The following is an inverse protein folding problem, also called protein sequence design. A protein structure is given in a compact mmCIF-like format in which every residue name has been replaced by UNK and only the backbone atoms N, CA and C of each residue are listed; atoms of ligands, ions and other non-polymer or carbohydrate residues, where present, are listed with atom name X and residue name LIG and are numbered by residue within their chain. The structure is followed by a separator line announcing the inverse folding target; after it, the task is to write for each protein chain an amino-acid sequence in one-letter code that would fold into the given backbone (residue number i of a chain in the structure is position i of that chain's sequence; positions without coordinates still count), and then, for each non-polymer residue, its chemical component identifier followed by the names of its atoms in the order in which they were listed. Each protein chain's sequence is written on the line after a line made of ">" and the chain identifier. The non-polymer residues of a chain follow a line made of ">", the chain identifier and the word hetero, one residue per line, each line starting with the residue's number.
data_IF_146238820968
#
_entry.id   IF_146238820968
#
_cell.length_a   1.000
_cell.length_b   1.000
_cell.length_c   1.000
_cell.angle_alpha   90.00
_cell.angle_beta   90.00
_cell.angle_gamma   90.00
#
_symmetry.space_group_name_H-M   'P 1'
#
loop_
_entity.id
_entity.type
_entity.pdbx_description
1 polymer ?
#
# COMPACT_ATOMS: atom_id res chain seq x y z
N UNK A 1 -26.00 2.32 -11.86
CA UNK A 1 -25.93 2.36 -10.44
C UNK A 1 -27.34 2.32 -9.93
N UNK A 2 -27.04 1.08 -9.12
CA UNK A 2 -28.29 0.80 -8.02
C UNK A 2 -27.83 -0.06 -6.59
N UNK A 3 -28.61 -0.60 -5.97
CA UNK A 3 -28.62 -0.67 -4.71
C UNK A 3 -29.22 -2.30 -4.48
N UNK A 4 -29.73 -2.49 -5.27
CA UNK A 4 -30.49 -3.82 -5.25
C UNK A 4 -30.68 -4.15 -6.82
N UNK A 5 -30.95 -5.71 -7.36
CA UNK A 5 -31.70 -5.88 -8.08
C UNK A 5 -32.56 -6.98 -8.38
N UNK A 6 -33.16 -6.93 -9.59
CA UNK A 6 -34.56 -7.76 -9.58
C UNK A 6 -34.50 -8.85 -10.32
N UNK A 7 -35.07 -10.08 -9.46
CA UNK A 7 -34.92 -11.56 -9.78
C UNK A 7 -36.24 -12.22 -10.58
N UNK A 8 -35.95 -13.44 -11.35
CA UNK A 8 -37.40 -13.98 -12.11
C UNK A 8 -37.78 -15.06 -10.90
N UNK A 9 -37.40 -15.12 -10.05
CA UNK A 9 -37.48 -16.56 -9.08
C UNK A 9 -36.97 -16.34 -7.56
N UNK A 10 -37.43 -16.17 -6.15
CA UNK A 10 -36.97 -16.35 -4.81
C UNK A 10 -36.06 -17.46 -4.79
N UNK A 11 -36.10 -18.92 -6.11
CA UNK A 11 -34.80 -19.86 -6.10
C UNK A 11 -33.41 -19.13 -6.61
N UNK A 12 -33.77 -18.32 -7.97
CA UNK A 12 -32.61 -17.68 -8.51
C UNK A 12 -31.96 -16.94 -7.23
N UNK A 13 -33.32 -15.77 -6.32
CA UNK A 13 -32.51 -15.16 -5.26
C UNK A 13 -31.90 -15.94 -4.43
N UNK A 14 -32.29 -17.26 -3.85
CA UNK A 14 -31.29 -18.00 -2.92
C UNK A 14 -30.40 -18.94 -3.18
N UNK A 15 -29.91 -18.87 -4.67
CA UNK A 15 -29.03 -19.34 -5.16
C UNK A 15 -27.71 -18.50 -4.98
N UNK A 16 -28.24 -17.31 -5.26
CA UNK A 16 -27.22 -16.62 -4.90
C UNK A 16 -26.53 -16.10 -3.81
N UNK A 17 -27.55 -15.84 -2.99
CA UNK A 17 -27.13 -16.10 -1.29
C UNK A 17 -26.59 -17.15 -0.81
N UNK A 18 -26.55 -18.24 -1.37
CA UNK A 18 -26.08 -19.39 -1.24
C UNK A 18 -24.72 -20.03 -1.89
N UNK A 19 -24.51 -18.84 -2.44
CA UNK A 19 -23.13 -18.72 -3.48
C UNK A 19 -22.72 -19.89 -4.19
N UNK A 20 -24.01 -20.63 -4.80
CA UNK A 20 -24.48 -21.63 -5.62
C UNK A 20 -24.36 -21.17 -7.17
N UNK A 21 -24.64 -19.99 -7.41
CA UNK A 21 -24.84 -19.01 -8.65
C UNK A 21 -24.30 -17.82 -8.48
N UNK A 22 -23.35 -17.68 -9.73
CA UNK A 22 -22.61 -15.95 -10.07
C UNK A 22 -23.97 -14.77 -10.46
N UNK A 23 -23.82 -13.58 -10.06
CA UNK A 23 -24.84 -12.74 -9.97
C UNK A 23 -24.96 -11.67 -9.19
N UNK A 24 -25.31 -10.55 -9.45
CA UNK A 24 -25.81 -9.56 -8.54
C UNK A 24 -27.03 -9.72 -7.80
N UNK A 25 -27.12 -9.05 -6.23
CA UNK A 25 -28.44 -8.87 -5.11
C UNK A 25 -27.85 -7.75 -4.44
N UNK A 26 -26.70 -7.61 -4.48
CA UNK A 26 -26.93 -5.84 -3.29
C UNK A 26 -25.25 -5.32 -3.42
N UNK A 27 -25.40 -3.97 -3.96
CA UNK A 27 -24.62 -3.30 -4.65
C UNK A 27 -23.32 -3.31 -3.31
N UNK A 28 -23.77 -3.38 -1.84
CA UNK A 28 -22.42 -3.35 -0.74
C UNK A 28 -21.61 -4.59 -1.41
N UNK A 29 -22.09 -5.36 -1.51
CA UNK A 29 -21.03 -6.64 -1.58
C UNK A 29 -20.17 -6.58 -3.12
N UNK A 30 -21.40 -6.45 -4.18
CA UNK A 30 -21.32 -6.62 -5.87
C UNK A 30 -21.68 -5.89 -6.46
N UNK A 31 -20.96 -4.78 -7.12
CA UNK A 31 -21.88 -4.21 -8.27
C UNK A 31 -21.08 -4.56 -9.75
N UNK A 32 -21.93 -4.74 -10.98
CA UNK A 32 -20.82 -4.57 -12.22
C UNK A 32 -20.24 -3.75 -12.47
N UNK A 33 -19.94 -2.51 -12.24
CA UNK A 33 -19.43 -1.59 -12.54
C UNK A 33 -18.18 -1.06 -11.76
N UNK A 34 -18.19 -1.90 -10.29
CA UNK A 34 -17.30 -2.23 -9.49
C UNK A 34 -16.92 -3.72 -9.55
N UNK A 35 -16.91 -4.01 -10.15
CA UNK A 35 -16.32 -5.27 -10.35
C UNK A 35 -15.57 -5.16 -11.98
N UNK A 36 -16.05 -4.59 -12.81
CA UNK A 36 -15.32 -4.45 -14.08
C UNK A 36 -14.21 -3.77 -13.65
N UNK A 37 -14.24 -2.63 -13.03
CA UNK A 37 -12.75 -1.56 -12.64
C UNK A 37 -12.11 -2.92 -11.94
N UNK A 38 -12.43 -3.67 -10.94
CA UNK A 38 -11.42 -4.39 -10.10
C UNK A 38 -11.03 -5.44 -10.99
N UNK A 39 -11.72 -5.92 -12.17
CA UNK A 39 -11.15 -7.06 -12.83
C UNK A 39 -9.93 -6.34 -13.65
N UNK A 40 -10.09 -4.95 -14.16
CA UNK A 40 -9.04 -3.75 -15.14
C UNK A 40 -7.90 -4.16 -14.10
N UNK A 41 -7.99 -3.64 -12.70
CA UNK A 41 -6.95 -3.41 -12.27
C UNK A 41 -6.03 -5.17 -11.69
N UNK A 42 -6.99 -6.10 -11.51
CA UNK A 42 -6.34 -7.22 -11.71
C UNK A 42 -5.75 -7.72 -12.87
N UNK A 43 -6.44 -7.35 -14.10
CA UNK A 43 -5.61 -7.45 -14.93
C UNK A 43 -4.38 -7.27 -15.33
N UNK A 44 -3.78 -5.63 -15.02
CA UNK A 44 -3.19 -4.57 -14.93
C UNK A 44 -1.87 -5.38 -14.05
N UNK A 45 -2.52 -5.78 -12.61
CA UNK A 45 -0.66 -6.44 -11.93
C UNK A 45 -0.96 -8.13 -12.63
N UNK A 46 -1.50 -8.73 -13.21
CA UNK A 46 -1.76 -10.21 -13.35
C UNK A 46 -2.03 -11.10 -12.55
N UNK A 47 -2.96 -10.88 -11.92
CA UNK A 47 -3.71 -11.27 -10.89
C UNK A 47 -4.96 -12.44 -11.37
N UNK A 48 -5.51 -13.21 -10.47
CA UNK A 48 -6.90 -14.06 -10.77
C UNK A 48 -7.96 -13.54 -10.08
N UNK A 49 -8.09 -13.27 -8.82
CA UNK A 49 -9.12 -12.21 -8.76
C UNK A 49 -8.93 -10.67 -8.07
N UNK A 50 -9.95 -9.89 -8.02
CA UNK A 50 -9.46 -8.60 -7.17
C UNK A 50 -10.64 -8.06 -6.89
N UNK A 51 -10.68 -7.19 -5.69
CA UNK A 51 -11.80 -6.41 -5.31
C UNK A 51 -11.52 -4.60 -5.23
N UNK A 52 -12.73 -3.55 -4.97
CA UNK A 52 -12.14 -2.67 -4.66
C UNK A 52 -13.18 -2.35 -3.34
N UNK A 53 -12.29 -1.30 -2.83
CA UNK A 53 -12.75 -0.83 -1.56
C UNK A 53 -13.04 0.73 -1.47
N UNK A 54 -13.58 1.24 -0.11
CA UNK A 54 -13.86 2.47 -0.15
C UNK A 54 -12.30 3.69 -0.08
N UNK A 55 -11.23 2.77 0.33
CA UNK A 55 -9.91 3.88 0.42
C UNK A 55 -8.72 2.71 0.14
N UNK A 56 -7.63 3.08 0.08
CA UNK A 56 -6.69 2.41 0.42
C UNK A 56 -6.17 2.06 2.26
N UNK A 57 -6.69 2.64 2.67
CA UNK A 57 -6.94 2.15 3.82
C UNK A 57 -7.51 0.98 4.47
N UNK A 58 -8.86 1.17 4.01
CA UNK A 58 -9.49 -0.67 3.93
C UNK A 58 -9.16 -1.46 3.08
N UNK A 59 -8.66 -1.29 1.83
CA UNK A 59 -7.46 -1.99 1.60
C UNK A 59 -6.71 -3.10 2.40
N UNK A 60 -5.83 -1.86 3.12
CA UNK A 60 -4.85 -2.55 3.66
C UNK A 60 -5.25 -3.77 5.00
N UNK A 61 -6.14 -2.59 5.62
CA UNK A 61 -7.35 -3.33 6.36
C UNK A 61 -8.06 -4.64 6.51
N UNK A 62 -8.16 -5.11 4.80
CA UNK A 62 -9.15 -5.94 4.44
C UNK A 62 -8.20 -6.99 4.20
N UNK A 63 -7.13 -6.89 3.65
CA UNK A 63 -5.96 -7.24 3.06
C UNK A 63 -5.40 -8.51 4.24
N UNK A 64 -5.24 -7.08 5.55
CA UNK A 64 -4.59 -8.28 6.61
C UNK A 64 -5.67 -9.11 7.38
N UNK A 65 -6.76 -8.35 7.55
CA UNK A 65 -8.43 -8.75 8.48
C UNK A 65 -8.58 -10.11 7.78
N UNK A 66 -8.67 -10.18 6.56
CA UNK A 66 -9.16 -11.35 5.71
C UNK A 66 -8.50 -13.21 6.33
N UNK A 67 -7.06 -12.53 6.72
CA UNK A 67 -6.17 -13.87 7.60
C UNK A 67 -5.85 -13.73 8.39
N UNK A 68 -6.16 -12.49 9.40
CA UNK A 68 -5.75 -12.46 10.63
C UNK A 68 -6.56 -12.52 11.60
N UNK A 69 -6.67 -12.36 12.94
CA UNK A 69 -7.94 -12.42 14.05
C UNK A 69 -6.98 -11.78 15.44
N UNK A 70 -7.81 -11.82 16.33
CA UNK A 70 -7.28 -11.64 17.68
C UNK A 70 -6.22 -12.77 18.22
N UNK A 71 -4.83 -12.16 18.57
CA UNK A 71 -4.64 -13.47 19.02
C UNK A 71 -3.23 -13.63 18.00
N UNK A 72 -3.42 -13.22 16.37
CA UNK A 72 -2.30 -13.49 15.46
C UNK A 72 -1.26 -12.15 15.44
N UNK A 73 -0.31 -12.71 14.62
CA UNK A 73 1.04 -11.42 14.75
C UNK A 73 1.65 -11.41 12.89
N UNK A 74 1.80 -10.49 12.85
CA UNK A 74 2.35 -9.92 11.59
C UNK A 74 3.46 -9.17 11.47
N UNK A 75 4.08 -9.49 10.49
CA UNK A 75 5.78 -8.94 10.28
C UNK A 75 5.76 -7.67 9.07
N UNK A 76 5.97 -6.47 9.41
CA UNK A 76 5.87 -5.11 8.53
C UNK A 76 7.25 -4.98 8.39
N UNK A 77 6.98 -4.40 7.20
CA UNK A 77 8.36 -3.23 6.70
C UNK A 77 8.01 -1.81 8.19
N UNK A 78 9.01 -1.16 8.37
CA UNK A 78 8.99 -0.13 8.90
C UNK A 78 8.68 1.34 7.96
N UNK A 79 9.10 0.93 6.82
CA UNK A 79 9.46 2.17 5.89
C UNK A 79 7.64 2.29 5.10
N UNK A 80 6.41 2.17 5.64
CA UNK A 80 5.39 2.32 4.57
C UNK A 80 4.87 3.69 5.26
N UNK A 81 3.28 3.30 3.96
CA UNK A 81 2.82 4.94 4.24
C UNK A 81 2.09 5.34 5.75
N UNK A 82 2.20 6.09 6.35
CA UNK A 82 2.36 6.10 7.86
C UNK A 82 0.57 6.42 8.56
N UNK A 83 -0.24 6.28 7.62
CA UNK A 83 -1.62 5.94 7.79
C UNK A 83 -1.90 4.52 8.33
N UNK A 84 -1.32 3.74 7.18
CA UNK A 84 -0.80 2.51 7.13
C UNK A 84 -0.32 1.97 8.68
N UNK A 85 0.64 2.50 9.04
CA UNK A 85 1.51 2.11 10.02
C UNK A 85 0.41 2.15 11.48
N UNK A 86 0.08 3.31 11.27
CA UNK A 86 -0.90 3.43 12.71
C UNK A 86 -2.22 2.67 12.48
N UNK A 87 -2.71 2.44 11.56
CA UNK A 87 -3.45 1.65 11.51
C UNK A 87 -3.46 0.60 11.95
N UNK A 88 -2.07 -0.33 11.43
CA UNK A 88 -1.33 -1.29 12.27
C UNK A 88 -0.69 -1.22 13.78
N UNK A 89 0.31 -0.14 13.81
CA UNK A 89 0.72 -0.19 15.24
C UNK A 89 -0.35 0.33 16.54
N UNK A 90 -1.68 0.49 16.03
CA UNK A 90 -2.50 1.63 17.37
C UNK A 90 -4.03 1.10 17.06
N UNK A 91 -4.38 0.66 15.60
CA UNK A 91 -6.27 0.57 15.65
C UNK A 91 -6.24 -1.09 15.19
N UNK A 92 -5.10 -1.61 14.66
CA UNK A 92 -5.19 -3.65 14.51
C UNK A 92 -4.94 -4.12 16.03
N UNK A 93 -4.14 -3.52 16.39
CA UNK A 93 -3.84 -3.84 18.45
C UNK A 93 -5.07 -3.85 19.39
N UNK A 94 -5.86 -2.62 19.13
CA UNK A 94 -7.06 -2.96 19.68
C UNK A 94 -8.09 -3.86 19.10
N UNK A 95 -7.85 -4.19 18.27
CA UNK A 95 -8.58 -5.94 17.75
C UNK A 95 -7.66 -6.91 18.51
N UNK A 96 -6.87 -7.28 18.59
CA UNK A 96 -5.83 -8.26 19.31
C UNK A 96 -4.80 -8.46 18.07
N UNK A 97 -4.60 -7.72 17.00
CA UNK A 97 -3.86 -8.93 16.29
C UNK A 97 -2.16 -7.52 16.51
N UNK A 98 -1.17 -8.15 16.66
CA UNK A 98 0.12 -8.10 17.21
C UNK A 98 0.77 -7.75 15.60
N UNK A 99 1.94 -6.54 15.95
CA UNK A 99 2.66 -6.63 15.03
C UNK A 99 4.67 -5.78 15.31
N UNK A 100 5.29 -6.74 14.46
CA UNK A 100 6.28 -6.33 14.54
C UNK A 100 7.32 -5.67 13.67
N UNK A 101 7.92 -4.55 13.47
CA UNK A 101 8.30 -3.52 12.29
C UNK A 101 9.78 -3.94 12.04
N UNK A 102 10.40 -4.24 10.89
CA UNK A 102 11.38 -4.11 10.48
C UNK A 102 12.00 -3.17 9.54
N UNK A 103 13.37 -2.88 9.73
CA UNK A 103 13.80 -2.11 8.51
C UNK A 103 13.76 -2.27 7.22
N UNK A 104 13.40 -1.83 5.95
CA UNK A 104 13.29 -2.12 4.67
C UNK A 104 14.38 -2.82 4.28
N UNK A 105 15.81 -1.94 4.93
CA UNK A 105 17.27 -2.81 4.77
C UNK A 105 17.55 -4.05 5.35
N UNK A 106 16.53 -4.44 5.95
CA UNK A 106 16.79 -5.56 6.83
C UNK A 106 17.20 -6.89 6.19
N UNK A 107 18.14 -7.45 6.88
CA UNK A 107 18.82 -8.85 5.88
C UNK A 107 17.11 -10.04 6.28
N UNK A 108 17.92 -11.19 5.63
CA UNK A 108 17.16 -12.24 5.90
C UNK A 108 16.94 -12.75 7.30
N UNK A 109 18.05 -12.60 8.11
CA UNK A 109 17.91 -13.23 9.62
C UNK A 109 17.29 -12.10 10.55
N UNK A 110 17.61 -10.97 10.26
CA UNK A 110 16.92 -9.83 10.91
C UNK A 110 15.51 -9.98 10.53
N UNK A 111 14.73 -10.16 9.20
CA UNK A 111 13.58 -10.45 9.05
C UNK A 111 12.70 -11.74 9.89
N UNK A 112 13.80 -12.74 9.56
CA UNK A 112 13.48 -13.96 10.40
C UNK A 112 12.97 -13.76 11.70
N UNK A 113 14.04 -13.18 12.65
CA UNK A 113 13.75 -13.02 13.92
C UNK A 113 12.88 -12.39 14.19
N UNK A 114 12.23 -11.34 13.48
CA UNK A 114 10.70 -11.07 13.58
C UNK A 114 9.53 -11.51 13.84
N UNK A 115 10.07 -12.80 13.43
CA UNK A 115 8.29 -14.05 13.12
C UNK A 115 8.33 -14.55 14.48
N UNK A 116 6.65 -14.75 14.87
CA UNK A 116 6.58 -15.25 16.38
C UNK A 116 5.33 -16.67 15.02
N UNK A 117 5.32 -17.76 16.48
CA UNK A 117 4.47 -18.88 15.76
C UNK A 117 3.59 -18.91 14.95
N UNK A 118 3.01 -17.44 15.67
CA UNK A 118 1.45 -17.31 14.94
C UNK A 118 1.40 -16.16 14.08
N UNK A 119 2.49 -16.21 13.60
CA UNK A 119 2.51 -15.26 12.49
C UNK A 119 1.51 -15.66 10.91
N UNK A 120 1.04 -14.75 10.46
CA UNK A 120 0.01 -14.95 9.57
C UNK A 120 0.32 -14.34 8.10
N UNK A 121 1.53 -12.99 7.67
CA UNK A 121 1.55 -12.61 6.84
C UNK A 121 3.02 -11.64 7.75
N UNK A 122 3.71 -11.04 5.83
CA UNK A 122 4.30 -9.97 5.78
C UNK A 122 3.42 -9.28 5.21
N UNK A 123 4.01 -7.64 5.68
CA UNK A 123 3.80 -6.45 5.05
C UNK A 123 4.48 -5.31 4.47
N UNK A 124 4.58 -5.27 3.31
CA UNK A 124 5.30 -4.31 3.03
C UNK A 124 4.63 -3.14 1.53
N UNK A 125 5.93 -1.89 1.32
CA UNK A 125 5.02 -1.06 0.60
C UNK A 125 6.03 -0.93 -0.89
N UNK A 126 5.87 -1.32 -2.25
CA UNK A 126 7.04 -1.24 -3.17
C UNK A 126 7.86 0.39 -2.67
N UNK A 127 7.23 1.15 -3.00
CA UNK A 127 8.11 2.26 -2.51
C UNK A 127 7.80 3.01 -1.31
N UNK A 128 7.87 3.83 -0.56
CA UNK A 128 7.67 3.67 0.65
C UNK A 128 7.38 5.55 0.33
N UNK A 129 6.86 5.95 1.50
CA UNK A 129 6.26 7.60 1.51
C UNK A 129 6.15 7.97 2.88
N UNK A 130 7.23 8.99 3.23
CA UNK A 130 7.44 10.11 1.87
C UNK A 130 9.41 9.60 1.18
N UNK A 131 9.89 8.67 2.33
CA UNK A 131 11.53 8.51 2.35
C UNK A 131 12.01 7.68 0.63
N UNK A 132 11.10 7.18 0.06
CA UNK A 132 11.21 6.63 -1.44
C UNK A 132 11.96 5.60 -1.45
N UNK A 133 12.46 4.52 -0.03
CA UNK A 133 12.88 3.50 0.24
C UNK A 133 11.96 2.56 -0.92
N UNK A 134 13.05 1.89 -1.47
CA UNK A 134 12.55 0.77 -2.34
C UNK A 134 12.85 -0.56 -1.36
N UNK A 135 11.37 -1.72 -1.36
CA UNK A 135 11.46 -2.61 -0.91
C UNK A 135 11.92 -3.66 -1.50
N UNK A 136 13.44 -4.30 -0.99
CA UNK A 136 13.67 -5.58 -1.56
C UNK A 136 12.72 -6.68 -1.58
N UNK A 137 11.61 -6.56 -2.68
CA UNK A 137 10.31 -7.39 -2.78
C UNK A 137 11.21 -8.74 -2.31
N UNK A 138 12.16 -9.64 -3.23
CA UNK A 138 12.26 -11.47 -3.48
C UNK A 138 12.91 -11.19 -2.27
N UNK A 139 13.61 -10.63 -1.35
CA UNK A 139 14.31 -11.15 -0.22
C UNK A 139 13.04 -10.97 1.01
N UNK A 140 11.92 -10.16 1.35
CA UNK A 140 10.83 -10.42 2.10
C UNK A 140 10.05 -11.29 1.40
N UNK A 141 9.57 -11.71 0.14
CA UNK A 141 8.77 -13.04 0.05
C UNK A 141 9.47 -14.48 0.11
N UNK A 142 10.95 -14.37 0.03
CA UNK A 142 11.64 -14.93 0.48
C UNK A 142 11.63 -16.07 2.03
N UNK A 143 11.98 -14.70 2.63
CA UNK A 143 11.17 -14.94 3.94
C UNK A 143 9.74 -15.28 4.41
N UNK A 144 9.00 -14.62 3.88
CA UNK A 144 7.46 -14.90 4.21
C UNK A 144 7.63 -16.29 4.02
N UNK A 145 7.51 -16.84 2.46
CA UNK A 145 7.38 -18.20 2.05
C UNK A 145 8.04 -19.21 2.90
N UNK A 146 9.25 -19.55 2.81
CA UNK A 146 9.77 -20.38 4.12
C UNK A 146 9.20 -20.44 5.13
N UNK A 147 8.09 -19.56 6.26
CA UNK A 147 7.59 -19.22 7.33
C UNK A 147 6.16 -19.80 6.62
N UNK A 148 6.04 -20.29 5.33
CA UNK A 148 4.50 -20.34 5.02
C UNK A 148 3.42 -19.40 5.37
N UNK A 149 4.06 -18.36 5.36
CA UNK A 149 2.87 -16.87 4.93
C UNK A 149 3.16 -16.25 3.50
N UNK A 150 1.72 -15.58 3.48
CA UNK A 150 1.78 -14.82 1.73
C UNK A 150 3.00 -13.20 2.35
N UNK A 151 3.40 -13.06 1.21
CA UNK A 151 3.49 -11.24 1.37
C UNK A 151 2.75 -10.64 0.77
N UNK A 152 2.21 -9.57 1.29
CA UNK A 152 1.27 -8.26 1.01
C UNK A 152 1.73 -7.33 0.83
N UNK A 153 2.19 -6.89 -0.42
CA UNK A 153 2.24 -5.32 -0.68
C UNK A 153 1.74 -4.17 -1.09
N UNK A 154 1.50 -2.80 -0.72
CA UNK A 154 0.54 -1.61 -1.20
C UNK A 154 2.01 -1.29 -2.80
N UNK A 155 1.22 -1.33 -3.87
CA UNK A 155 1.99 -1.19 -4.59
C UNK A 155 1.14 0.22 -5.52
N UNK A 156 0.89 1.04 -4.42
CA UNK A 156 0.21 2.55 -5.19
C UNK A 156 1.37 3.78 -5.48
N UNK A 157 2.56 3.50 -4.98
CA UNK A 157 3.18 4.37 -6.00
C UNK A 157 3.59 3.61 -7.34
N UNK A 158 4.40 2.46 -7.39
CA UNK A 158 5.19 2.08 -8.62
C UNK A 158 3.84 1.74 -9.49
N UNK A 159 2.60 1.64 -9.56
CA UNK A 159 1.65 0.89 -9.73
C UNK A 159 1.99 -0.12 -10.82
N UNK A 160 1.24 -1.12 -11.32
CA UNK A 160 1.65 -2.22 -12.15
C UNK A 160 1.96 -1.47 -13.37
N UNK A 161 2.48 -0.63 -13.78
CA UNK A 161 3.63 0.47 -15.09
C UNK A 161 4.67 0.33 -14.43
N UNK A 162 4.97 0.60 -13.20
CA UNK A 162 6.41 0.42 -13.07
C UNK A 162 6.83 -0.81 -12.48
N UNK A 163 5.45 -1.74 -11.82
CA UNK A 163 6.16 -2.77 -11.16
C UNK A 163 4.97 -3.29 -11.08
N UNK A 164 5.27 -5.09 -11.67
CA UNK A 164 4.45 -6.01 -11.40
C UNK A 164 4.83 -6.84 -10.59
N UNK A 165 4.42 -6.46 -9.03
CA UNK A 165 5.09 -7.20 -8.02
C UNK A 165 4.68 -8.98 -7.87
N UNK A 166 4.20 -8.94 -8.60
CA UNK A 166 3.33 -11.17 -8.58
C UNK A 166 4.84 -11.51 -9.31
N UNK A 167 5.33 -10.74 -10.28
CA UNK A 167 6.82 -11.64 -10.49
C UNK A 167 7.66 -11.70 -10.10
N UNK A 168 8.26 -11.06 -9.01
CA UNK A 168 8.79 -10.69 -7.59
C UNK A 168 8.16 -11.76 -6.70
N UNK A 169 7.34 -12.34 -6.95
CA UNK A 169 7.09 -13.00 -5.31
C UNK A 169 5.62 -12.62 -4.34
N UNK A 170 4.91 -11.36 -4.45
CA UNK A 170 4.36 -11.10 -3.38
C UNK A 170 2.90 -12.11 -3.77
N UNK A 171 1.99 -12.04 -2.96
CA UNK A 171 0.91 -12.94 -3.10
C UNK A 171 -0.56 -12.12 -2.85
N UNK A 172 -0.25 -10.64 -2.46
CA UNK A 172 -1.94 -9.80 -2.22
C UNK A 172 -0.87 -8.71 -2.70
N UNK A 173 -1.70 -8.09 -3.57
CA UNK A 173 -1.29 -6.33 -3.74
C UNK A 173 -2.11 -5.48 -3.08
N UNK A 174 -2.09 -4.87 -2.56
CA UNK A 174 -3.12 -3.41 -2.36
C UNK A 174 -3.09 -2.46 -3.29
N UNK A 175 -3.81 -1.80 -3.24
CA UNK A 175 -3.45 -0.06 -3.42
C UNK A 175 -4.35 0.95 -3.53
N UNK A 176 -3.96 1.98 -2.84
CA UNK A 176 -5.33 3.30 -2.82
C UNK A 176 -5.15 3.99 -4.00
N UNK A 177 -6.08 3.45 -4.49
CA UNK A 177 -6.53 3.70 -6.24
C UNK A 177 -6.83 5.15 -6.34
N UNK A 178 -6.83 6.14 -5.06
CA UNK A 178 -6.85 7.71 -5.04
C UNK A 178 -5.80 8.41 -5.42
N UNK A 179 -4.69 7.75 -5.93
CA UNK A 179 -3.53 8.24 -6.23
C UNK A 179 -3.67 8.11 -7.84
N UNK A 180 -1.97 7.09 -8.20
CA UNK A 180 -2.33 7.39 -9.51
C UNK A 180 -3.38 6.88 -10.39
N UNK A 181 -3.72 5.81 -10.41
CA UNK A 181 -4.75 5.22 -10.97
C UNK A 181 -5.71 5.74 -11.27
N UNK A 182 -6.55 6.84 -10.36
CA UNK A 182 -7.30 7.99 -10.66
C UNK A 182 -6.96 8.84 -11.11
N UNK A 183 -5.89 9.54 -10.39
CA UNK A 183 -4.91 10.67 -11.10
C UNK A 183 -5.35 11.85 -11.08
N UNK A 184 -6.35 12.47 -10.35
CA UNK A 184 -6.93 13.83 -11.17
C UNK A 184 -7.64 14.37 -10.05
N UNK A 185 -7.62 13.78 -8.11
CA UNK A 185 -8.33 13.97 -7.18
C UNK A 185 -9.49 14.34 -6.98
N UNK A 186 -10.44 13.21 -7.44
CA UNK A 186 -11.94 13.73 -8.04
C UNK A 186 -12.93 12.53 -6.94
N UNK A 187 -11.70 11.12 -6.32
CA UNK A 187 -12.49 10.13 -5.72
C UNK A 187 -11.46 9.58 -5.37
N UNK A 188 -12.05 9.38 -4.04
CA UNK A 188 -11.19 8.01 -3.23
C UNK A 188 -11.57 6.96 -2.99
N UNK A 189 -10.62 5.74 -3.06
CA UNK A 189 -10.89 4.57 -3.60
C UNK A 189 -9.67 3.45 -3.14
N UNK A 190 -9.46 2.21 -3.00
CA UNK A 190 -8.85 1.18 -2.95
C UNK A 190 -9.19 -0.16 -3.58
N UNK A 191 -8.06 -0.60 -3.94
CA UNK A 191 -8.20 -2.05 -4.01
C UNK A 191 -7.28 -3.30 -3.89
N UNK A 192 -7.68 -4.12 -3.90
CA UNK A 192 -7.29 -5.81 -3.28
C UNK A 192 -6.87 -6.55 -4.61
N UNK A 193 -5.69 -7.24 -5.03
CA UNK A 193 -5.81 -8.31 -6.18
C UNK A 193 -4.74 -9.56 -5.51
N UNK A 194 -5.05 -10.61 -5.60
CA UNK A 194 -4.75 -11.98 -5.37
C UNK A 194 -3.91 -12.72 -6.93
N UNK A 195 -2.64 -12.91 -6.67
CA UNK A 195 -1.91 -13.81 -7.11
C UNK A 195 -2.31 -15.12 -8.11
N UNK A 196 -2.92 -15.35 -6.63
CA UNK A 196 -3.32 -17.06 -6.90
C UNK A 196 -2.23 -17.96 -6.58
N UNK A 197 -0.74 -17.44 -6.46
CA UNK A 197 0.25 -18.52 -6.63
C UNK A 197 0.35 -18.93 -4.98
N UNK A 198 -0.39 -18.34 -4.32
CA UNK A 198 -0.03 -18.50 -2.47
C UNK A 198 -0.91 -20.06 -2.28
N UNK A 199 -0.78 -20.74 -1.60
CA UNK A 199 -1.09 -22.28 -1.62
C UNK A 199 -1.39 -22.01 0.05
N UNK A 200 -2.97 -21.58 0.47
CA UNK A 200 -3.77 -21.57 1.68
C UNK A 200 -3.35 -22.36 2.54
N UNK A 201 -3.75 -23.92 1.99
CA UNK A 201 -3.60 -25.36 2.33
C UNK A 201 -2.23 -26.02 2.61
N UNK A 202 -0.91 -25.39 2.46
CA UNK A 202 0.24 -25.85 2.47
C UNK A 202 0.43 -25.88 4.36
N UNK A 203 -0.17 -25.13 5.13
CA UNK A 203 -0.03 -25.49 6.89
C UNK A 203 -1.16 -24.91 7.41
N UNK A 204 -1.66 -25.22 8.76
CA UNK A 204 -2.69 -24.53 9.65
C UNK A 204 -2.59 -23.25 9.79
N UNK A 205 -2.47 -22.42 9.11
CA UNK A 205 -2.29 -21.17 9.65
C UNK A 205 -3.57 -19.78 9.17
N UNK A 206 -4.53 -20.97 7.98
CA UNK A 206 -5.63 -20.09 7.72
C UNK A 206 -6.62 -20.99 7.71
N UNK A 207 -6.91 -21.28 9.16
CA UNK A 207 -8.48 -21.49 8.87
C UNK A 207 -9.66 -21.09 8.56
N UNK A 208 -9.68 -20.17 8.47
CA UNK A 208 -10.75 -19.03 8.09
C UNK A 208 -10.92 -19.05 6.51
N UNK A 209 -9.75 -19.38 5.54
CA UNK A 209 -9.93 -20.33 4.20
C UNK A 209 -10.37 -21.95 4.14
N UNK A 210 -9.57 -22.42 4.55
CA UNK A 210 -9.23 -23.53 4.36
C UNK A 210 -10.31 -24.99 5.61
N UNK A 211 -10.98 -24.69 6.15
CA UNK A 211 -11.98 -25.30 7.37
C UNK A 211 -13.69 -24.30 6.94
N UNK A 212 -14.67 -25.21 7.47
CA UNK A 212 -16.06 -25.15 6.77
C UNK A 212 -16.02 -23.57 7.71
N UNK A 213 -16.91 -22.90 6.94
CA UNK A 213 -17.48 -21.72 7.37
C UNK A 213 -18.77 -22.00 7.74
N UNK A 214 -19.30 -21.46 9.30
CA UNK A 214 -20.70 -21.74 9.54
C UNK A 214 -21.62 -20.67 8.90
N UNK A 215 -20.75 -19.27 8.94
CA UNK A 215 -21.81 -18.37 8.17
C UNK A 215 -22.36 -18.45 6.82
N UNK A 216 -21.78 -19.29 6.22
CA UNK A 216 -22.38 -19.94 4.43
C UNK A 216 -22.51 -21.32 4.48
N UNK A 217 -23.07 -21.93 5.43
CA UNK A 217 -23.73 -23.39 5.50
C UNK A 217 -22.54 -24.43 5.43
N UNK A 218 -21.85 -23.68 6.03
CA UNK A 218 -19.93 -24.86 6.05
C UNK A 218 -19.50 -25.31 4.78
N UNK A 219 -19.31 -23.68 3.93
CA UNK A 219 -18.69 -23.70 2.99
C UNK A 219 -16.84 -23.67 3.17
N UNK A 220 -16.07 -24.43 2.68
CA UNK A 220 -14.54 -24.42 2.26
C UNK A 220 -13.97 -23.56 1.63
N UNK A 221 -13.42 -22.29 1.35
CA UNK A 221 -13.40 -21.30 0.69
C UNK A 221 -12.66 -22.26 -0.54
N UNK A 222 -11.44 -22.66 0.16
CA UNK A 222 -10.08 -23.15 -0.62
C UNK A 222 -10.73 -24.02 -1.45
N UNK A 223 -11.88 -25.24 -1.15
CA UNK A 223 -12.28 -25.96 -2.07
C UNK A 223 -13.72 -25.61 -3.00
N UNK A 224 -14.38 -24.61 -2.44
CA UNK A 224 -15.17 -24.01 -3.15
C UNK A 224 -14.88 -23.11 -4.41
N UNK A 225 -14.03 -22.68 -4.03
CA UNK A 225 -13.38 -21.15 -5.04
C UNK A 225 -12.00 -20.92 -5.43
N UNK A 226 -11.56 -22.59 -5.32
CA UNK A 226 -9.65 -22.34 -5.88
C UNK A 226 -8.89 -21.10 -5.29
N UNK A 227 -8.49 -20.87 -6.69
CA UNK A 227 -7.83 -19.74 -6.68
C UNK A 227 -8.12 -18.35 -6.01
N UNK A 228 -9.32 -18.47 -6.08
CA UNK A 228 -10.50 -16.95 -5.82
C UNK A 228 -10.56 -16.90 -4.32
N UNK A 229 -10.39 -18.05 -3.50
CA UNK A 229 -10.71 -18.13 -2.31
C UNK A 229 -10.70 -16.76 -1.47
N UNK A 230 -9.36 -16.61 -1.62
CA UNK A 230 -9.11 -15.31 -0.76
C UNK A 230 -10.00 -13.79 -0.94
N UNK A 231 -10.17 -13.38 -1.96
CA UNK A 231 -11.49 -12.11 -2.28
C UNK A 231 -12.61 -12.62 -2.34
N UNK A 232 -12.72 -14.18 -2.77
CA UNK A 232 -14.59 -14.04 -2.37
C UNK A 232 -14.75 -14.33 -0.99
N UNK A 233 -13.74 -14.54 0.04
CA UNK A 233 -14.30 -14.78 1.68
C UNK A 233 -14.03 -13.11 1.95
N UNK A 234 -13.23 -12.42 1.73
CA UNK A 234 -12.90 -11.00 2.07
C UNK A 234 -14.30 -10.22 1.15
N UNK A 235 -14.99 -10.62 0.20
CA UNK A 235 -15.91 -9.99 -0.52
C UNK A 235 -17.41 -10.24 0.67
N UNK A 236 -17.27 -11.95 0.71
CA UNK A 236 -18.54 -12.10 1.30
C UNK A 236 -18.80 -12.30 2.47
N UNK A 237 -17.84 -11.91 4.10
CA UNK A 237 -17.62 -11.70 4.74
C UNK A 237 -17.50 -10.39 5.36
N UNK A 238 -16.17 -9.72 4.90
CA UNK A 238 -16.02 -8.41 5.46
C UNK A 238 -16.56 -7.48 4.64
N UNK A 239 -16.38 -7.38 3.53
CA UNK A 239 -17.10 -6.44 2.42
C UNK A 239 -18.90 -5.99 2.83
N UNK A 240 -19.38 -7.18 3.28
CA UNK A 240 -20.74 -7.79 3.35
C UNK A 240 -21.26 -6.84 4.91
N UNK A 241 -19.99 -7.59 5.68
CA UNK A 241 -20.41 -6.78 6.83
C UNK A 241 -19.64 -5.38 7.36
N UNK A 242 -18.72 -4.92 6.94
CA UNK A 242 -18.21 -3.63 7.06
C UNK A 242 -18.50 -2.18 6.26
N UNK A 243 -19.13 -3.19 4.96
CA UNK A 243 -19.81 -2.22 3.95
C UNK A 243 -18.31 -1.36 3.14
N UNK A 244 -16.98 -1.20 3.66
CA UNK A 244 -16.10 -0.37 3.29
C UNK A 244 -16.19 -0.54 1.47
N UNK A 245 -17.77 -0.42 0.49
CA UNK A 245 -17.04 -0.57 -0.38
C UNK A 245 -16.92 1.05 -1.77
N UNK A 246 -16.26 1.31 -2.62
CA UNK A 246 -16.69 2.35 -3.56
C UNK A 246 -17.98 2.87 -4.02
N UNK A 247 -18.72 3.76 -4.25
CA UNK A 247 -19.57 4.04 -5.00
C UNK A 247 -19.61 3.38 -6.73
N UNK A 248 -20.47 2.78 -7.09
CA UNK A 248 -20.43 2.41 -8.43
C UNK A 248 -20.01 4.32 -9.35
N UNK A 249 -20.37 4.92 -9.26
CA UNK A 249 -20.09 6.40 -9.38
C UNK A 249 -18.48 6.67 -8.88
N UNK A 250 -17.80 6.27 -8.21
CA UNK A 250 -16.59 6.67 -7.95
C UNK A 250 -15.82 5.18 -8.36
N UNK A 251 -16.29 4.16 -9.04
CA UNK A 251 -15.81 3.27 -9.70
C UNK A 251 -15.30 3.78 -10.76
N UNK A 252 -16.92 4.40 -11.55
CA UNK A 252 -16.53 4.72 -12.90
C UNK A 252 -15.44 5.95 -13.43
N UNK A 253 -15.44 6.99 -12.31
CA UNK A 253 -14.09 7.47 -12.38
C UNK A 253 -12.70 7.63 -12.42
N UNK A 254 -12.91 6.28 -11.26
CA UNK A 254 -11.86 5.32 -11.28
C UNK A 254 -11.36 5.04 -12.47
N UNK A 255 -12.43 4.02 -13.56
CA UNK A 255 -12.16 3.50 -14.83
C UNK A 255 -11.86 5.06 -15.72
N UNK A 256 -12.29 6.26 -15.79
CA UNK A 256 -11.79 6.97 -16.80
C UNK A 256 -10.32 7.22 -15.99
N UNK A 257 -9.99 7.22 -14.73
CA UNK A 257 -8.24 7.55 -14.57
C UNK A 257 -7.26 5.97 -15.32
N UNK A 258 -8.38 5.52 -15.11
CA UNK A 258 -7.36 3.76 -15.66
C UNK A 258 -6.83 4.08 -16.97
N UNK A 259 -7.75 4.60 -18.08
CA UNK A 259 -7.67 4.60 -19.53
C UNK A 259 -6.24 4.99 -19.62
N UNK A 260 -5.91 6.53 -19.07
CA UNK A 260 -4.36 7.01 -19.26
C UNK A 260 -3.33 6.67 -18.41
N UNK A 261 -3.84 5.81 -17.33
CA UNK A 261 -2.81 5.73 -16.61
C UNK A 261 -1.54 5.66 -16.56
N UNK A 262 -1.02 4.54 -17.88
CA UNK A 262 0.42 3.95 -18.46
C UNK A 262 0.81 5.14 -19.35
N UNK A 263 0.13 6.12 -19.22
CA UNK A 263 0.45 7.49 -20.02
C UNK A 263 0.80 8.67 -19.40
N UNK A 264 0.03 8.63 -18.18
CA UNK A 264 0.49 9.57 -17.30
C UNK A 264 1.81 9.23 -16.06
N UNK A 265 1.42 7.73 -15.74
CA UNK A 265 2.70 7.19 -15.23
C UNK A 265 4.00 7.68 -15.78
N UNK A 266 4.26 7.18 -16.82
CA UNK A 266 5.50 7.23 -17.72
C UNK A 266 5.46 8.73 -17.68
N UNK A 267 4.99 9.90 -17.84
CA UNK A 267 5.36 11.09 -17.64
C UNK A 267 5.69 11.45 -16.58
N UNK A 268 5.17 11.79 -15.30
CA UNK A 268 5.27 11.56 -14.46
C UNK A 268 7.06 11.48 -13.88
N UNK A 269 7.15 10.14 -13.98
CA UNK A 269 8.84 9.57 -13.64
C UNK A 269 9.65 10.40 -14.92
N UNK A 270 9.19 10.47 -15.77
CA UNK A 270 9.76 11.68 -16.53
C UNK A 270 10.00 12.67 -16.17
N UNK A 271 9.11 13.94 -16.09
CA UNK A 271 9.04 14.95 -16.01
C UNK A 271 9.67 14.70 -14.12
N UNK A 272 9.68 13.95 -13.08
CA UNK A 272 10.50 13.43 -12.04
C UNK A 272 11.70 13.38 -11.67
N UNK A 273 12.53 13.02 -12.95
CA UNK A 273 14.12 12.49 -12.74
C UNK A 273 14.24 13.84 -13.42
N UNK A 274 14.03 14.18 -14.44
CA UNK A 274 14.12 15.85 -15.00
C UNK A 274 14.35 17.07 -13.79
N UNK A 275 13.53 16.93 -13.16
CA UNK A 275 13.04 17.75 -11.52
C UNK A 275 14.36 17.80 -10.65
N UNK A 276 14.33 16.18 -10.55
CA UNK A 276 15.39 15.55 -9.55
C UNK A 276 16.45 15.99 -9.66
N UNK A 277 16.97 15.82 -11.31
CA UNK A 277 18.60 16.50 -11.65
C UNK A 277 18.57 17.86 -11.66
N UNK A 278 17.61 18.48 -12.21
CA UNK A 278 17.76 19.90 -11.58
C UNK A 278 17.85 20.52 -10.31
N UNK A 279 17.10 19.87 -9.50
CA UNK A 279 17.09 20.37 -7.73
C UNK A 279 18.67 20.13 -7.31
N UNK A 280 19.27 18.94 -7.73
CA UNK A 280 20.90 18.23 -7.37
C UNK A 280 21.50 18.87 -7.80
N UNK A 281 21.36 20.25 -8.82
CA UNK A 281 22.28 20.83 -9.43
C UNK A 281 22.10 22.40 -8.71
N UNK A 282 21.35 22.74 -8.27
CA UNK A 282 20.71 23.80 -8.13
C UNK A 282 21.23 24.42 -6.54
N UNK A 283 22.17 25.37 -6.37
CA UNK A 283 22.75 26.34 -5.11
C UNK A 283 21.67 26.09 -3.95
N UNK A 284 20.48 26.22 -4.10
CA UNK A 284 19.93 26.57 -2.80
C UNK A 284 19.48 25.25 -2.40
N UNK A 285 20.02 24.27 -2.74
CA UNK A 285 19.08 22.94 -2.47
C UNK A 285 20.51 21.95 -1.49
N UNK A 286 20.05 21.63 -0.59
CA UNK A 286 21.06 20.92 0.66
C UNK A 286 20.84 19.50 -0.13
N UNK A 287 19.84 18.96 -0.38
CA UNK A 287 19.55 17.20 -0.72
C UNK A 287 18.75 17.18 -1.57
N UNK A 288 19.18 15.62 -2.44
CA UNK A 288 17.54 15.13 -2.91
C UNK A 288 17.53 14.03 -3.00
N UNK A 289 16.00 13.14 -2.67
CA UNK A 289 16.50 11.88 -2.65
C UNK A 289 15.12 11.29 -3.63
N UNK A 290 15.77 10.79 -4.64
CA UNK A 290 14.82 9.95 -5.98
C UNK A 290 15.56 9.00 -6.97
N UNK A 291 15.28 7.77 -6.16
CA UNK A 291 15.79 7.02 -6.83
C UNK A 291 16.17 6.46 -7.85
N UNK A 292 15.62 6.74 -9.19
CA UNK A 292 16.11 6.74 -10.34
C UNK A 292 17.08 7.75 -10.77
N UNK A 293 18.15 8.44 -9.67
CA UNK A 293 18.86 9.11 -9.55
C UNK A 293 20.26 8.09 -9.12
N UNK A 294 21.55 7.87 -10.19
CA UNK A 294 22.01 7.46 -10.02
C UNK A 294 23.30 7.23 -8.50
N UNK A 295 23.45 8.14 -8.21
CA UNK A 295 23.85 8.39 -6.47
C UNK A 295 22.97 8.35 -5.45
N UNK A 296 21.85 7.59 -5.77
CA UNK A 296 21.05 7.61 -4.59
C UNK A 296 21.11 5.77 -4.30
N UNK A 297 21.04 5.90 -2.62
CA UNK A 297 21.06 4.79 -1.65
C UNK A 297 20.29 3.41 -2.52
N UNK A 298 19.15 3.56 -3.00
CA UNK A 298 18.01 2.66 -3.60
C UNK A 298 18.11 2.73 -5.24
N UNK A 299 19.04 3.12 -5.79
CA UNK A 299 19.49 2.92 -7.33
C UNK A 299 19.01 1.51 -7.27
N UNK A 300 19.94 0.81 -6.99
CA UNK A 300 20.08 -0.46 -7.55
C UNK A 300 19.06 -1.29 -7.87
N UNK A 301 17.67 -1.04 -6.29
CA UNK A 301 16.86 -1.70 -6.08
C UNK A 301 15.68 -0.97 -7.43
N UNK A 302 16.16 0.21 -7.76
CA UNK A 302 15.33 0.92 -8.24
C UNK A 302 15.48 0.50 -9.59
N UNK A 303 17.19 0.05 -10.17
CA UNK A 303 17.32 -0.61 -11.64
C UNK A 303 16.32 -1.99 -11.60
N UNK A 304 16.52 -2.65 -10.67
CA UNK A 304 16.35 -3.67 -10.31
C UNK A 304 14.51 -4.40 -10.36
N UNK A 305 13.74 -3.35 -9.89
CA UNK A 305 12.10 -3.45 -9.47
C UNK A 305 11.32 -2.37 -10.76
N UNK A 306 12.23 -1.62 -10.90
CA UNK A 306 11.15 -0.47 -11.60
C UNK A 306 11.74 0.29 -12.99
N UNK A 307 12.26 -0.92 -13.49
CA UNK A 307 13.11 -0.48 -14.81
C UNK A 307 11.77 0.63 -15.97
N UNK A 308 11.25 0.34 -15.70
CA UNK A 308 10.15 1.37 -16.21
C UNK A 308 9.85 3.00 -16.11
N UNK A 309 10.82 2.91 -14.66
CA UNK A 309 10.42 3.85 -13.79
C UNK A 309 10.10 3.91 -12.41
N UNK A 310 10.75 4.90 -11.92
CA UNK A 310 10.28 4.74 -9.93
C UNK A 310 8.71 5.48 -9.54
N UNK A 311 8.69 6.64 -9.64
CA UNK A 311 7.67 7.25 -9.30
C UNK A 311 7.65 9.02 -10.09
N UNK A 312 6.56 9.63 -9.56
CA UNK A 312 6.45 11.15 -9.61
C UNK A 312 6.54 11.76 -8.36
N UNK A 313 6.97 11.50 -7.64
CA UNK A 313 7.28 11.70 -6.26
C UNK A 313 8.99 12.20 -5.72
N UNK A 314 9.67 13.42 -5.29
CA UNK A 314 10.45 13.59 -5.03
C UNK A 314 10.81 14.01 -3.49
N UNK A 315 11.69 14.30 -2.97
CA UNK A 315 11.52 14.33 -1.46
C UNK A 315 13.44 15.06 -1.85
N UNK A 316 13.15 16.42 -1.24
CA UNK A 316 14.27 17.36 -1.30
C UNK A 316 14.65 18.24 -0.15
N UNK A 317 15.62 18.54 0.40
CA UNK A 317 16.09 19.74 1.20
C UNK A 317 16.19 21.00 0.77
N UNK A 318 15.67 22.12 1.36
CA UNK A 318 16.59 23.49 0.92
C UNK A 318 17.37 24.18 2.02
N UNK A 319 18.44 24.73 1.63
CA UNK A 319 19.32 25.23 2.44
C UNK A 319 18.81 26.49 3.38
N UNK A 320 19.06 26.10 4.67
CA UNK A 320 18.25 27.34 5.58
C UNK A 320 17.19 26.88 6.20
N UNK A 321 16.84 25.86 5.94
CA UNK A 321 16.11 25.18 6.80
C UNK A 321 14.43 25.14 6.44
N UNK A 322 13.94 25.04 7.86
CA UNK A 322 12.24 25.09 8.19
C UNK A 322 11.98 26.68 7.12
N UNK A 323 12.42 27.96 8.09
CA UNK A 323 11.89 28.79 7.47
C UNK A 323 12.29 29.50 5.98
N UNK A 324 13.63 28.67 5.20
CA UNK A 324 13.65 28.91 4.00
C UNK A 324 12.40 28.15 2.83
N UNK A 325 12.10 26.87 3.58
CA UNK A 325 10.79 26.10 3.14
C UNK A 325 9.85 26.21 3.05
N UNK A 326 9.65 26.80 4.20
CA UNK A 326 8.34 27.61 4.24
C UNK A 326 7.93 29.11 3.33
N UNK A 327 9.43 29.91 3.14
CA UNK A 327 9.36 30.19 2.10
C UNK A 327 9.58 30.09 0.51
N UNK A 328 9.84 29.02 0.13
CA UNK A 328 9.59 28.38 -1.00
C UNK A 328 8.31 28.22 -1.40
N UNK A 329 7.81 27.38 -0.34
CA UNK A 329 6.31 26.96 -0.22
C UNK A 329 5.55 28.23 -1.05
N UNK A 330 5.58 29.49 -0.11
CA UNK A 330 4.88 30.29 -0.28
C UNK A 330 5.21 30.95 -1.61
N UNK A 331 6.07 31.03 -2.24
CA UNK A 331 6.17 31.47 -3.40
C UNK A 331 5.94 30.61 -4.45
N UNK A 332 5.65 29.75 -4.90
CA UNK A 332 5.31 28.80 -5.51
C UNK A 332 4.31 29.11 -6.50
N UNK A 333 4.33 29.38 -7.73
CA UNK A 333 3.16 29.77 -8.54
C UNK A 333 2.48 28.62 -9.31
N UNK A 334 3.02 27.80 -10.02
CA UNK A 334 2.86 26.58 -10.31
C UNK A 334 2.18 25.57 -10.13
N UNK A 335 3.17 25.04 -8.68
CA UNK A 335 2.88 23.86 -8.08
C UNK A 335 1.90 24.56 -6.95
N UNK A 336 0.70 23.56 -6.42
CA UNK A 336 0.10 23.53 -5.37
C UNK A 336 0.54 23.33 -3.82
N UNK A 337 -0.16 23.64 -3.15
CA UNK A 337 0.63 23.61 -1.25
C UNK A 337 -1.36 22.06 -1.40
N UNK A 338 -0.31 20.77 -1.07
CA UNK A 338 -1.64 20.08 -1.01
C UNK A 338 -1.00 18.82 -0.56
N UNK A 339 -1.43 18.07 0.26
CA UNK A 339 -1.56 16.57 0.84
C UNK A 339 -1.83 15.66 -0.05
N UNK A 340 -1.83 16.08 -1.49
CA UNK A 340 -2.06 15.09 -2.22
C UNK A 340 -0.88 14.70 -3.18
N UNK A 341 -0.63 13.47 -3.41
CA UNK A 341 0.28 12.35 -4.73
C UNK A 341 0.12 11.94 -6.17
N UNK A 342 0.53 11.91 -6.83
CA UNK A 342 0.53 11.74 -8.23
C UNK A 342 -1.01 12.14 -8.61
N UNK A 343 -1.59 13.31 -8.00
CA UNK A 343 -2.20 14.33 -9.42
C UNK A 343 -1.77 14.54 -10.77
N UNK A 344 -2.49 14.78 -11.52
CA UNK A 344 -2.24 15.40 -13.18
C UNK A 344 -1.74 17.11 -12.64
N UNK A 345 -1.82 17.63 -11.39
CA UNK A 345 -1.06 18.95 -11.38
C UNK A 345 -0.23 18.06 -10.34
N UNK A 346 0.72 19.60 -10.14
CA UNK A 346 2.40 19.74 -9.69
C UNK A 346 1.52 20.10 -8.04
N UNK A 347 2.20 19.38 -6.77
CA UNK A 347 1.75 19.73 -5.57
C UNK A 347 2.92 19.57 -4.87
N UNK A 348 3.20 20.33 -3.93
CA UNK A 348 4.36 20.45 -2.89
C UNK A 348 4.06 20.70 -1.91
N UNK A 349 4.62 19.97 -0.78
CA UNK A 349 4.26 20.48 0.76
C UNK A 349 5.32 20.10 1.70
N UNK A 350 5.55 20.92 2.70
CA UNK A 350 6.43 20.31 4.08
C UNK A 350 5.74 19.74 4.88
N UNK A 351 6.46 18.74 5.02
CA UNK A 351 5.87 17.56 6.47
C UNK A 351 6.19 18.06 7.51
N UNK A 352 7.36 18.50 7.95
CA UNK A 352 7.09 19.67 9.06
C UNK A 352 6.24 20.20 9.64
N UNK A 353 5.86 21.41 8.45
CA UNK A 353 5.46 22.59 9.03
C UNK A 353 3.70 22.07 9.12
N UNK A 354 3.26 20.81 8.01
CA UNK A 354 2.12 20.45 7.70
C UNK A 354 1.74 19.08 8.33
N UNK A 355 1.89 17.89 7.97
CA UNK A 355 1.73 16.97 8.13
C UNK A 355 2.33 16.13 9.46
N UNK A 356 2.99 16.84 9.54
CA UNK A 356 4.55 16.40 10.77
C UNK A 356 4.73 17.71 12.16
N UNK A 357 3.47 17.74 12.06
CA UNK A 357 3.25 18.97 12.97
C UNK A 357 3.22 18.79 14.22
N UNK A 358 3.23 17.32 14.97
CA UNK A 358 3.52 16.71 16.04
C UNK A 358 4.95 16.75 16.83
N UNK A 359 6.15 17.00 16.24
CA UNK A 359 7.38 17.26 16.63
C UNK A 359 7.13 18.67 17.35
N UNK A 360 8.01 19.07 18.51
CA UNK A 360 8.06 20.63 18.84
C UNK A 360 9.40 21.04 18.62
N UNK A 361 10.01 22.04 18.52
CA UNK A 361 10.93 22.26 17.90
C UNK A 361 12.46 21.58 19.05
N UNK A 362 12.05 21.37 20.65
CA UNK A 362 12.89 21.07 21.12
C UNK A 362 13.16 19.45 21.05
N UNK A 363 12.09 18.56 20.86
CA UNK A 363 11.74 17.51 20.13
C UNK A 363 13.00 17.02 19.17
N UNK A 364 12.51 17.94 18.34
CA UNK A 364 13.51 17.75 16.86
C UNK A 364 14.62 18.09 17.05
N UNK A 365 15.27 19.06 17.79
CA UNK A 365 16.78 19.57 18.47
C UNK A 365 17.49 17.99 18.74
N UNK A 366 16.61 17.58 19.96
CA UNK A 366 17.03 16.21 20.56
C UNK A 366 17.28 15.39 19.90
N UNK A 367 16.01 14.83 18.74
CA UNK A 367 16.42 13.84 17.84
C UNK A 367 17.78 14.48 16.99
N UNK A 368 18.36 15.22 16.35
CA UNK A 368 18.97 15.97 15.49
C UNK A 368 20.45 15.71 16.32
N UNK A 369 20.36 15.60 17.66
CA UNK A 369 21.48 15.22 18.74
C UNK A 369 21.79 13.95 18.65
N UNK A 370 20.82 13.32 18.84
CA UNK A 370 21.05 11.75 19.16
C UNK A 370 21.74 11.05 17.97
N UNK A 371 21.33 11.90 16.38
CA UNK A 371 21.93 11.56 15.09
C UNK A 371 23.12 11.96 15.07
N UNK A 372 23.26 12.98 14.95
CA UNK A 372 24.57 13.19 15.15
C UNK A 372 26.15 12.56 16.38
N UNK A 373 25.25 12.25 17.47
CA UNK A 373 25.98 11.04 18.04
C UNK A 373 26.08 9.97 18.03
N UNK A 374 25.82 9.38 16.27
CA UNK A 374 26.11 8.11 15.80
C UNK A 374 24.70 7.34 16.43
N UNK A 375 23.63 7.88 17.24
CA UNK A 375 22.50 7.34 17.50
C UNK A 375 20.99 7.09 17.15
N UNK A 376 20.44 6.17 16.78
CA UNK A 376 19.35 5.94 16.51
C UNK A 376 17.87 6.83 17.16
N UNK A 377 17.00 7.39 15.67
CA UNK A 377 15.79 7.98 16.61
C UNK A 377 14.58 7.73 15.92
N UNK A 378 13.90 7.15 16.96
CA UNK A 378 12.45 7.32 16.59
C UNK A 378 11.90 8.02 17.08
N UNK A 379 11.10 8.79 15.93
CA UNK A 379 10.40 10.26 16.05
C UNK A 379 9.21 9.84 15.31
N UNK A 380 8.03 9.98 15.90
CA UNK A 380 6.22 10.19 15.81
C UNK A 380 5.91 11.01 13.91
N UNK A 381 6.21 10.55 12.71
CA UNK A 381 5.88 11.19 11.99
C UNK A 381 4.09 11.37 12.15
N UNK A 382 3.62 12.40 11.25
CA UNK A 382 1.69 12.38 11.51
C UNK A 382 1.35 11.03 11.93
N UNK A 383 1.49 9.59 10.92
CA UNK A 383 1.21 8.27 11.26
C UNK A 383 2.58 7.29 11.82
N UNK A 384 3.30 7.66 12.11
CA UNK A 384 4.54 6.59 12.39
C UNK A 384 5.70 7.66 13.15
N UNK A 385 6.19 6.27 14.03
CA UNK A 385 7.70 6.67 14.41
C UNK A 385 8.42 6.01 12.81
N UNK A 386 9.19 7.18 12.46
CA UNK A 386 10.38 6.68 11.26
C UNK A 386 11.74 7.11 12.30
N UNK A 387 12.14 5.85 12.12
CA UNK A 387 13.36 5.47 12.67
C UNK A 387 14.59 6.17 11.55
N UNK A 388 14.79 7.08 12.65
CA UNK A 388 16.63 8.23 11.65
C UNK A 388 17.74 7.98 12.36
N UNK A 389 18.61 7.25 11.37
CA UNK A 389 20.21 7.71 11.72
C UNK A 389 21.10 8.09 11.22
N UNK A 390 22.32 8.17 11.50
CA UNK A 390 23.34 8.87 10.83
C UNK A 390 24.11 8.69 10.09
N UNK A 391 23.47 8.65 8.51
CA UNK A 391 24.31 8.32 7.46
C UNK A 391 25.22 7.92 6.90
N UNK A 392 26.18 8.93 8.12
CA UNK A 392 28.07 9.09 8.00
C UNK A 392 28.45 8.88 8.82
N UNK A 393 28.16 7.50 9.81
CA UNK A 393 27.93 6.84 10.91
C UNK A 393 28.26 5.08 10.48
N UNK A 394 29.25 4.81 10.31
CA UNK A 394 29.52 3.38 10.23
C UNK A 394 29.27 2.60 11.30
N UNK A 395 28.46 3.20 12.40
CA UNK A 395 28.31 2.32 13.77
C UNK A 395 26.61 2.32 14.24
N UNK A 396 25.93 3.48 13.27
CA UNK A 396 24.77 4.20 13.81
C UNK A 396 23.29 3.05 12.94
#
# INVERSE_FOLDING_TARGET
>A
QSTTYKYDSSVEMGNLFDLKASGYFYSRLQNPTNDTVAGKITMLEGGVAGMLTSSGQAANFYAVFNIAQAGDHIVSSSAIYGGTYNLFNVTMRKLGIDFTFVSPDADEEEIQAAFKPNTKAVFGETISNPSLDILDIERFAKVAHKNGVPLIVDNTFATPINCRVFDWGVDIVTHSTTKYMEGHASTIGGAIVDSGNFDWTQNDKFPGLTTPDESYHGITYTEAFGKGAYITKATVQLMRDLGSMPSPHDAFLLNVGLESLHLRVARHCENAKKVANYLKSHEKIAWVSYPALENDPQHALAEKYLPNGVCGVISFGVKGGREAAEKFLGNLKVAMIATHVADARTCCLHPASSTHRQLNDEELKAAAQILRDGGLVAFPTETVYGLGGNALDEKA
#
